data_IF_938434021641
#
_entry.id   IF_938434021641
#
_cell.length_a   1.000
_cell.length_b   1.000
_cell.length_c   1.000
_cell.angle_alpha   90.00
_cell.angle_beta   90.00
_cell.angle_gamma   90.00
#
_symmetry.space_group_name_H-M   'P 1'
#
loop_
_entity.id
_entity.type
_entity.pdbx_description
1 polymer ?
#
# COMPACT_ATOMS: atom_id res chain seq x y z
N UNK A 1 -8.18 11.52 -7.55
CA UNK A 1 -8.87 10.54 -7.75
C UNK A 1 -7.91 9.64 -8.66
N UNK A 2 -7.05 9.02 -8.74
CA UNK A 2 -6.20 7.85 -9.11
C UNK A 2 -7.10 6.63 -9.25
N UNK A 3 -7.70 6.35 -10.31
CA UNK A 3 -8.01 5.13 -10.73
C UNK A 3 -7.03 3.94 -11.01
N UNK A 4 -6.85 2.88 -10.11
CA UNK A 4 -6.25 1.94 -10.08
C UNK A 4 -7.06 1.18 -11.21
N UNK A 5 -5.96 1.61 -13.01
CA UNK A 5 -6.24 0.67 -14.07
C UNK A 5 -4.98 0.01 -13.92
N UNK A 6 -5.16 -1.24 -13.93
CA UNK A 6 -3.79 -2.18 -13.85
C UNK A 6 -4.61 -3.26 -14.57
N UNK A 7 -4.66 -3.96 -15.85
CA UNK A 7 -5.21 -4.86 -16.52
C UNK A 7 -4.49 -5.27 -17.76
N UNK A 8 -4.05 -6.27 -18.15
CA UNK A 8 -3.55 -6.31 -19.54
C UNK A 8 -2.21 -6.41 -19.87
N UNK A 9 -1.23 -7.72 -20.50
CA UNK A 9 -1.64 -9.47 -21.15
C UNK A 9 -0.12 -9.75 -21.50
N UNK A 10 0.08 -11.24 -21.07
CA UNK A 10 0.17 -11.87 -22.06
C UNK A 10 1.41 -12.23 -23.04
N UNK A 11 2.69 -13.37 -22.97
CA UNK A 11 3.54 -14.20 -23.73
C UNK A 11 4.50 -13.97 -24.34
N UNK A 12 5.44 -14.66 -24.88
CA UNK A 12 5.86 -15.49 -25.88
C UNK A 12 7.40 -16.35 -24.97
N UNK A 13 7.17 -17.80 -25.51
CA UNK A 13 8.36 -18.90 -25.35
C UNK A 13 9.22 -18.68 -26.24
N UNK A 14 10.84 -19.18 -26.18
CA UNK A 14 11.37 -20.34 -26.96
C UNK A 14 11.94 -21.23 -26.15
N UNK A 15 12.05 -22.65 -26.83
CA UNK A 15 13.11 -23.69 -26.23
C UNK A 15 14.59 -23.32 -25.91
N UNK A 16 15.39 -24.57 -24.58
CA UNK A 16 16.67 -25.11 -24.76
C UNK A 16 17.22 -25.17 -23.11
N UNK A 17 17.14 -25.85 -22.55
CA UNK A 17 17.38 -25.79 -21.31
C UNK A 17 17.88 -24.55 -20.55
N UNK A 18 17.15 -24.28 -19.88
CA UNK A 18 17.38 -23.19 -18.74
C UNK A 18 16.81 -23.32 -17.40
N UNK A 19 18.06 -23.31 -16.26
CA UNK A 19 17.77 -23.48 -14.95
C UNK A 19 16.70 -22.09 -15.09
N UNK A 20 15.85 -22.20 -15.34
CA UNK A 20 14.58 -21.15 -14.97
C UNK A 20 14.74 -20.65 -13.70
N UNK A 21 15.76 -20.09 -13.02
CA UNK A 21 15.60 -19.17 -11.50
C UNK A 21 14.52 -18.21 -12.39
N UNK A 22 13.42 -18.06 -11.80
CA UNK A 22 12.80 -16.99 -12.01
C UNK A 22 13.01 -15.68 -11.25
N UNK A 23 13.43 -14.88 -12.61
CA UNK A 23 13.82 -13.84 -12.15
C UNK A 23 12.76 -12.86 -12.25
N UNK A 24 11.82 -12.23 -11.11
CA UNK A 24 11.29 -11.21 -11.16
C UNK A 24 11.81 -10.29 -11.63
N UNK A 25 11.36 -9.61 -13.02
CA UNK A 25 11.82 -8.45 -13.09
C UNK A 25 11.55 -7.58 -11.97
N UNK A 26 13.02 -7.19 -11.72
CA UNK A 26 12.92 -5.53 -11.06
C UNK A 26 11.62 -4.94 -11.49
N UNK A 27 11.11 -4.56 -10.38
CA UNK A 27 9.82 -2.77 -10.05
C UNK A 27 10.43 -2.11 -9.84
N UNK A 28 10.07 -0.82 -9.81
CA UNK A 28 10.75 0.49 -9.17
C UNK A 28 9.87 0.43 -8.27
N UNK A 29 9.75 1.43 -7.03
CA UNK A 29 8.93 1.79 -6.30
C UNK A 29 7.87 2.27 -6.30
N UNK A 30 7.13 2.13 -5.59
CA UNK A 30 5.68 3.35 -5.44
C UNK A 30 6.20 4.40 -4.39
N UNK A 31 6.10 5.64 -5.18
CA UNK A 31 6.55 6.69 -3.97
C UNK A 31 5.16 7.45 -3.99
N UNK A 32 4.48 7.74 -2.58
CA UNK A 32 3.20 8.24 -2.36
C UNK A 32 3.35 9.84 -2.00
N UNK A 33 2.91 10.83 -2.31
CA UNK A 33 2.77 12.23 -1.83
C UNK A 33 2.47 12.51 -0.64
N UNK A 34 3.31 13.47 0.34
CA UNK A 34 3.07 13.41 1.81
C UNK A 34 2.51 14.78 1.99
N UNK A 35 2.05 15.19 3.23
CA UNK A 35 0.96 16.06 3.76
C UNK A 35 1.52 16.45 5.57
N UNK A 36 2.23 17.73 5.19
CA UNK A 36 3.40 18.13 7.02
C UNK A 36 2.85 19.55 7.19
N UNK A 37 2.31 19.66 8.24
CA UNK A 37 1.94 21.06 9.12
C UNK A 37 3.27 21.57 9.96
N UNK A 38 3.36 22.71 9.70
CA UNK A 38 4.49 23.19 10.66
C UNK A 38 4.14 24.74 10.99
N UNK A 39 4.60 25.41 12.10
CA UNK A 39 4.57 26.24 12.45
C UNK A 39 5.89 27.50 11.95
N UNK A 40 5.88 28.62 11.67
CA UNK A 40 6.93 29.20 11.38
C UNK A 40 8.22 28.82 12.37
N UNK A 41 9.32 29.18 11.79
CA UNK A 41 10.70 29.19 12.11
C UNK A 41 10.60 27.76 13.10
N UNK A 42 10.11 26.68 12.93
CA UNK A 42 9.89 25.42 13.50
C UNK A 42 10.40 23.97 12.29
N UNK A 43 11.56 23.61 12.32
CA UNK A 43 11.88 22.82 11.94
C UNK A 43 11.22 21.54 12.05
N UNK A 44 10.94 20.65 10.76
CA UNK A 44 10.07 19.47 11.00
C UNK A 44 11.14 18.47 10.44
N UNK A 45 11.27 16.98 10.84
CA UNK A 45 11.81 15.81 10.67
C UNK A 45 10.58 15.14 9.78
N UNK A 46 10.18 15.19 8.31
CA UNK A 46 9.31 14.26 7.89
C UNK A 46 10.45 12.46 7.36
N UNK A 47 9.64 11.51 7.82
CA UNK A 47 9.82 10.48 7.79
C UNK A 47 9.06 9.98 6.07
N UNK A 48 9.31 10.61 5.21
CA UNK A 48 8.92 10.33 3.88
C UNK A 48 8.63 9.10 3.30
N UNK A 49 9.80 8.13 3.34
CA UNK A 49 9.39 6.72 3.14
C UNK A 49 8.22 5.80 3.89
N UNK A 50 7.53 6.53 4.47
CA UNK A 50 6.49 5.81 5.34
C UNK A 50 5.61 5.29 4.52
N UNK A 51 4.78 6.01 3.75
CA UNK A 51 4.12 5.48 2.90
C UNK A 51 4.19 4.94 1.48
N UNK A 52 5.64 5.12 1.39
CA UNK A 52 6.50 4.45 0.15
C UNK A 52 6.23 2.80 -0.02
N UNK A 53 6.44 2.08 -1.20
CA UNK A 53 6.56 0.59 -1.16
C UNK A 53 7.33 0.26 -2.58
N UNK A 54 7.92 -0.98 -1.94
CA UNK A 54 8.21 -1.87 -3.61
C UNK A 54 7.68 -3.03 -3.34
N UNK A 55 7.00 -3.60 -4.78
CA UNK A 55 6.66 -4.78 -4.69
C UNK A 55 7.88 -6.05 -4.34
N UNK A 56 9.03 -6.06 -4.27
CA UNK A 56 9.90 -6.81 -4.72
C UNK A 56 10.18 -6.89 -3.09
N UNK A 57 9.68 -6.03 -2.17
CA UNK A 57 10.79 -6.04 -0.83
C UNK A 57 11.79 -5.20 -0.92
N UNK A 58 12.38 -4.32 -1.67
CA UNK A 58 13.79 -3.84 -1.67
C UNK A 58 13.62 -2.95 -0.44
N UNK A 59 15.08 -2.32 -0.02
CA UNK A 59 14.92 -1.53 0.89
C UNK A 59 15.23 -0.05 0.05
N UNK A 60 14.11 0.69 0.46
CA UNK A 60 14.01 2.16 0.14
C UNK A 60 14.86 3.19 0.96
N UNK A 61 15.24 3.91 -0.13
CA UNK A 61 16.12 5.34 0.34
C UNK A 61 15.95 6.53 -0.54
N UNK A 62 16.00 7.31 -0.12
CA UNK A 62 16.22 8.96 -0.61
C UNK A 62 17.75 9.15 -1.14
N UNK A 63 17.33 9.44 -2.58
CA UNK A 63 18.68 9.88 -3.13
C UNK A 63 19.03 10.86 -3.57
N UNK A 64 17.67 11.98 -4.08
CA UNK A 64 17.40 13.36 -3.72
C UNK A 64 16.11 14.39 -3.48
N UNK A 65 16.57 15.41 -3.10
CA UNK A 65 15.39 16.26 -2.53
C UNK A 65 15.88 17.70 -3.40
N UNK A 66 14.45 18.41 -3.98
CA UNK A 66 14.19 19.84 -4.40
C UNK A 66 14.02 20.79 -3.35
N UNK A 67 14.63 21.84 -3.59
CA UNK A 67 14.17 23.25 -2.62
C UNK A 67 12.85 23.75 -2.98
N UNK A 68 12.00 24.04 -2.04
CA UNK A 68 10.99 24.82 -2.80
C UNK A 68 11.31 26.05 -2.97
N UNK A 69 10.26 26.63 -3.39
CA UNK A 69 10.26 28.00 -4.17
C UNK A 69 10.17 28.92 -2.70
N UNK A 70 9.57 28.78 -1.64
CA UNK A 70 9.48 29.90 -0.42
C UNK A 70 11.04 30.12 -0.41
N UNK A 71 12.00 29.58 -0.44
CA UNK A 71 13.37 29.49 0.15
C UNK A 71 13.28 28.90 1.17
N UNK A 72 12.68 28.09 1.36
CA UNK A 72 13.05 27.13 3.21
C UNK A 72 13.80 26.11 2.50
N UNK A 73 14.67 25.80 3.69
CA UNK A 73 15.43 24.89 3.96
C UNK A 73 14.92 23.38 3.68
N UNK A 74 15.18 22.44 2.91
CA UNK A 74 15.02 20.93 2.82
C UNK A 74 16.41 20.18 2.63
N UNK A 75 16.97 19.47 3.97
CA UNK A 75 17.97 18.43 4.08
C UNK A 75 17.51 17.13 3.85
N UNK A 76 18.41 16.52 3.41
CA UNK A 76 18.57 14.95 3.86
C UNK A 76 18.88 14.52 5.16
N UNK A 77 17.91 14.12 6.07
CA UNK A 77 18.58 13.61 7.44
C UNK A 77 18.65 12.03 7.51
N UNK A 78 19.61 11.62 6.76
CA UNK A 78 20.18 10.44 6.74
C UNK A 78 19.30 9.80 5.17
N UNK A 79 19.08 8.60 4.77
CA UNK A 79 18.95 7.79 3.97
C UNK A 79 17.33 7.67 3.89
N UNK A 80 16.36 8.31 4.95
CA UNK A 80 14.96 7.92 5.44
C UNK A 80 13.91 8.73 5.16
N UNK A 81 14.79 10.23 5.93
CA UNK A 81 14.10 10.75 6.39
C UNK A 81 14.01 12.06 5.83
N UNK A 82 13.86 13.55 5.72
CA UNK A 82 14.12 15.04 5.08
C UNK A 82 13.74 15.64 6.07
N UNK A 83 14.60 16.93 6.56
CA UNK A 83 14.45 18.10 7.59
C UNK A 83 14.22 18.96 6.56
N UNK A 84 12.54 19.60 6.94
CA UNK A 84 12.35 21.14 6.17
C UNK A 84 12.15 22.21 7.57
N UNK A 85 13.20 23.09 7.26
CA UNK A 85 12.97 24.14 8.14
C UNK A 85 12.66 25.73 7.32
N UNK A 86 11.33 25.56 7.38
CA UNK A 86 10.67 27.10 7.39
C UNK A 86 11.20 28.60 6.86
N UNK A 87 11.66 28.59 5.91
CA UNK A 87 11.69 30.42 6.30
C UNK A 87 11.43 31.32 6.98
N UNK A 88 12.09 32.28 7.12
CA UNK A 88 11.57 32.80 8.34
C UNK A 88 10.44 34.32 7.77
N UNK A 89 9.42 34.17 8.91
CA UNK A 89 8.25 35.20 8.52
C UNK A 89 7.54 34.56 6.87
N UNK A 90 8.03 32.89 6.82
CA UNK A 90 6.76 32.89 5.87
C UNK A 90 5.65 31.91 6.49
N UNK A 91 3.82 32.70 5.81
CA UNK A 91 3.16 31.46 6.24
C UNK A 91 2.94 31.36 4.65
N UNK A 92 2.37 30.25 4.55
CA UNK A 92 1.11 29.52 3.35
C UNK A 92 1.77 28.01 3.33
N UNK A 93 1.06 27.70 2.07
CA UNK A 93 1.56 26.55 1.73
C UNK A 93 2.57 26.20 0.33
N UNK A 94 3.76 25.39 1.20
CA UNK A 94 4.96 25.09 0.30
C UNK A 94 5.24 23.72 -0.42
N UNK A 95 5.86 23.48 -1.05
CA UNK A 95 5.76 22.22 -1.84
C UNK A 95 7.63 21.74 -2.17
N UNK A 96 8.29 20.72 -2.37
CA UNK A 96 9.24 20.14 -2.57
C UNK A 96 9.02 18.83 -2.97
N UNK A 97 10.12 18.30 -3.88
CA UNK A 97 9.89 16.60 -4.17
C UNK A 97 10.72 16.07 -3.82
N UNK A 98 11.24 14.73 -3.82
CA UNK A 98 11.99 13.82 -3.42
C UNK A 98 12.04 12.31 -4.47
N UNK A 99 12.91 12.24 -4.85
CA UNK A 99 13.12 10.69 -5.34
C UNK A 99 13.85 9.67 -4.34
N UNK A 100 12.75 8.56 -4.63
CA UNK A 100 13.16 6.99 -3.58
C UNK A 100 13.65 6.53 -4.30
N UNK A 101 15.23 5.62 -4.13
CA UNK A 101 15.46 4.47 -5.12
C UNK A 101 15.10 3.09 -4.36
N UNK A 102 15.20 2.06 -4.80
CA UNK A 102 15.34 0.83 -4.96
C UNK A 102 16.40 0.20 -4.29
N UNK A 103 17.52 0.76 -4.68
CA UNK A 103 18.89 0.08 -4.77
C UNK A 103 19.10 -0.60 -6.13
N UNK A 104 18.59 -1.25 -7.10
CA UNK A 104 18.69 -1.76 -7.60
C UNK A 104 18.23 -1.48 -9.27
N UNK A 105 18.10 -0.04 -9.15
CA UNK A 105 18.11 0.46 -10.52
C UNK A 105 16.67 1.48 -10.67
N UNK A 106 15.76 0.96 -10.21
CA UNK A 106 14.50 1.21 -9.76
C UNK A 106 14.17 3.03 -8.62
N UNK A 107 13.50 3.26 -9.29
CA UNK A 107 13.51 5.30 -8.66
C UNK A 107 11.57 5.60 -8.87
N UNK A 108 11.32 5.92 -7.84
CA UNK A 108 10.71 7.10 -7.95
C UNK A 108 10.13 8.39 -7.78
N UNK A 109 9.13 9.44 -7.52
CA UNK A 109 9.46 10.44 -7.37
C UNK A 109 8.01 11.06 -6.65
N UNK A 110 7.93 11.77 -5.69
CA UNK A 110 6.78 12.18 -4.62
C UNK A 110 6.58 13.70 -4.07
N UNK A 111 5.60 14.18 -3.65
CA UNK A 111 5.42 15.78 -3.96
C UNK A 111 6.02 15.52 -2.29
N UNK A 112 5.95 16.48 -1.43
CA UNK A 112 5.49 16.68 -0.22
C UNK A 112 5.13 18.56 -0.19
N UNK A 113 3.64 18.50 0.21
CA UNK A 113 3.23 19.74 0.32
C UNK A 113 3.27 19.83 2.39
N UNK A 114 3.69 20.97 2.57
CA UNK A 114 4.10 21.70 3.72
C UNK A 114 2.74 23.28 3.99
N UNK A 115 2.22 22.68 4.54
CA UNK A 115 1.52 24.31 4.97
C UNK A 115 2.47 24.77 6.15
N UNK A 116 2.19 26.02 6.20
CA UNK A 116 3.12 26.93 7.34
C UNK A 116 2.30 27.61 8.13
N UNK A 117 2.30 27.90 9.13
CA UNK A 117 1.44 28.56 9.73
C UNK A 117 1.95 29.86 10.71
N UNK A 118 1.84 30.63 10.70
CA UNK A 118 2.30 31.79 11.31
C UNK A 118 2.70 31.90 12.86
N UNK A 119 3.92 32.03 12.91
CA UNK A 119 3.97 32.10 14.73
C UNK A 119 3.50 33.97 15.09
N UNK A 120 2.62 33.70 15.73
CA UNK A 120 1.58 34.86 16.25
C UNK A 120 1.59 34.94 17.72
N UNK A 121 2.88 34.29 18.34
CA UNK A 121 3.19 34.25 19.85
C UNK A 121 2.25 33.79 20.86
N UNK A 122 1.14 33.38 20.11
CA UNK A 122 -0.26 32.93 20.70
C UNK A 122 0.03 31.12 20.74
N UNK A 123 0.44 30.57 21.81
CA UNK A 123 0.94 29.04 21.80
C UNK A 123 -0.48 28.63 21.95
N UNK A 124 -1.73 28.77 22.45
CA UNK A 124 -2.88 27.99 22.51
C UNK A 124 -3.26 28.24 20.95
N UNK A 125 -3.71 29.27 20.07
CA UNK A 125 -3.91 29.34 18.63
C UNK A 125 -2.70 28.17 18.00
N UNK A 126 -1.64 27.95 17.92
CA UNK A 126 -0.51 27.23 18.06
C UNK A 126 -1.24 25.94 17.65
N UNK A 127 -1.19 25.81 19.02
CA UNK A 127 -1.52 24.22 19.73
C UNK A 127 -3.16 23.94 18.87
N UNK A 128 -3.65 24.61 19.04
CA UNK A 128 -5.21 24.20 18.31
C UNK A 128 -4.97 23.94 16.85
N UNK A 129 -4.25 24.55 16.28
CA UNK A 129 -4.20 24.17 14.45
C UNK A 129 -3.25 23.12 14.38
N UNK A 130 -2.59 22.89 15.22
CA UNK A 130 -2.10 21.24 15.10
C UNK A 130 -2.87 20.22 15.40
N UNK A 131 -3.70 19.95 16.87
CA UNK A 131 -4.90 19.18 16.64
C UNK A 131 -6.06 19.36 15.67
N UNK A 132 -6.29 20.67 15.45
CA UNK A 132 -7.50 20.77 14.24
C UNK A 132 -6.93 19.67 13.17
N UNK A 133 -4.88 19.74 12.49
CA UNK A 133 -4.77 19.20 11.53
C UNK A 133 -4.42 17.21 12.27
N UNK A 134 -4.05 17.37 12.95
CA UNK A 134 -4.00 15.96 13.33
C UNK A 134 -5.50 15.02 13.34
N UNK A 135 -6.54 16.12 14.13
CA UNK A 135 -7.58 15.73 13.09
C UNK A 135 -7.69 15.19 12.05
N UNK A 136 -7.57 16.20 11.22
CA UNK A 136 -8.27 15.65 9.69
C UNK A 136 -7.18 14.75 9.14
N UNK A 137 -6.43 14.32 9.52
CA UNK A 137 -5.04 13.33 9.35
C UNK A 137 -5.56 12.09 9.85
N UNK A 138 -6.20 12.13 11.09
CA UNK A 138 -6.84 10.82 11.19
C UNK A 138 -7.83 11.02 10.69
N UNK A 139 -8.98 11.66 10.43
CA UNK A 139 -10.24 11.34 9.67
C UNK A 139 -10.28 10.61 8.17
N UNK A 140 -8.79 11.07 7.54
CA UNK A 140 -8.54 10.43 6.69
C UNK A 140 -7.90 8.85 6.54
N UNK A 141 -7.03 8.74 7.70
CA UNK A 141 -7.06 7.26 7.99
C UNK A 141 -7.62 6.46 8.58
N UNK A 142 -8.66 7.34 8.56
CA UNK A 142 -9.97 6.26 9.03
C UNK A 142 -11.49 5.81 8.01
N UNK A 143 -11.37 6.78 7.15
CA UNK A 143 -11.18 6.85 5.40
C UNK A 143 -10.91 5.54 4.76
N UNK A 144 -9.43 5.57 4.78
CA UNK A 144 -8.88 4.63 4.18
C UNK A 144 -8.74 3.47 4.57
N UNK A 145 -8.31 3.17 5.83
CA UNK A 145 -8.98 1.89 6.89
C UNK A 145 -10.48 1.53 6.34
N UNK A 146 -11.23 2.35 6.01
CA UNK A 146 -12.87 1.44 5.37
C UNK A 146 -12.86 1.08 4.52
N UNK A 147 -12.38 1.95 3.54
CA UNK A 147 -11.97 1.16 2.36
C UNK A 147 -11.24 -0.21 2.38
N UNK A 148 -10.22 -0.21 2.78
CA UNK A 148 -9.38 -1.46 3.12
C UNK A 148 -10.12 -2.55 3.78
N UNK A 149 -11.11 -2.55 4.57
CA UNK A 149 -11.99 -3.09 5.25
C UNK A 149 -12.93 -3.51 3.96
N UNK A 150 -13.26 -2.69 2.91
CA UNK A 150 -14.66 -3.24 2.30
C UNK A 150 -14.19 -4.03 1.01
N UNK A 151 -12.49 -4.06 1.22
CA UNK A 151 -11.77 -4.97 -0.19
C UNK A 151 -11.86 -6.25 0.37
N UNK A 152 -11.35 -5.97 2.12
CA UNK A 152 -10.79 -7.20 2.89
C UNK A 152 -12.22 -8.54 2.60
N UNK A 153 -13.16 -7.58 2.59
CA UNK A 153 -14.39 -8.25 2.97
C UNK A 153 -15.10 -8.72 1.60
N UNK A 154 -14.73 -8.06 0.77
CA UNK A 154 -15.07 -8.58 -0.85
C UNK A 154 -14.10 -9.79 -1.54
N UNK A 155 -12.79 -9.78 -0.53
CA UNK A 155 -12.00 -10.84 -1.26
C UNK A 155 -12.06 -12.25 0.01
N UNK A 156 -12.54 -11.81 0.87
CA UNK A 156 -12.73 -12.99 2.09
C UNK A 156 -14.08 -13.95 0.84
N UNK A 157 -15.26 -13.03 0.45
CA UNK A 157 -16.33 -13.69 -0.10
C UNK A 157 -15.83 -14.60 -1.54
N UNK A 158 -15.10 -13.48 -1.94
CA UNK A 158 -14.24 -14.26 -3.32
C UNK A 158 -13.67 -15.42 -2.88
N UNK A 159 -13.02 -15.33 -1.71
CA UNK A 159 -12.17 -16.79 -1.44
C UNK A 159 -12.98 -17.96 -1.05
N UNK A 160 -13.96 -17.37 -0.09
CA UNK A 160 -15.12 -18.17 0.54
C UNK A 160 -15.57 -19.44 -0.59
N UNK A 161 -16.17 -18.49 -2.05
CA UNK A 161 -16.47 -19.61 -3.28
C UNK A 161 -16.25 -20.14 -4.07
N UNK A 162 -14.50 -19.30 -4.08
CA UNK A 162 -13.96 -20.55 -4.39
C UNK A 162 -13.41 -21.51 -3.72
N UNK A 163 -13.39 -21.89 -2.67
CA UNK A 163 -13.16 -22.91 -1.57
C UNK A 163 -14.65 -23.74 -1.87
N UNK A 164 -15.93 -22.76 -1.87
CA UNK A 164 -16.38 -24.07 -2.52
C UNK A 164 -16.83 -24.70 -3.56
N UNK A 165 -16.89 -24.06 -4.90
CA UNK A 165 -15.89 -24.74 -6.31
C UNK A 165 -15.14 -25.91 -6.25
N UNK A 166 -14.12 -25.31 -5.34
CA UNK A 166 -12.99 -26.74 -5.29
C UNK A 166 -13.27 -28.06 -4.17
N UNK A 167 -13.95 -27.44 -3.42
CA UNK A 167 -14.66 -28.47 -2.42
C UNK A 167 -15.39 -29.50 -2.81
N UNK A 168 -16.51 -29.18 -3.90
CA UNK A 168 -17.41 -30.14 -4.30
C UNK A 168 -16.90 -30.39 -5.43
N UNK A 169 -16.87 -32.02 -5.16
CA UNK A 169 -16.56 -32.91 -6.30
C UNK A 169 -17.54 -32.43 -7.82
N UNK A 170 -16.73 -32.00 -8.66
CA UNK A 170 -17.02 -31.99 -10.25
C UNK A 170 -17.23 -33.99 -10.61
N UNK A 171 -18.36 -33.60 -10.94
CA UNK A 171 -18.58 -35.34 -12.12
C UNK A 171 -17.91 -35.46 -13.17
N UNK A 172 -16.67 -36.42 -13.12
CA UNK A 172 -16.36 -36.70 -13.89
C UNK A 172 -16.70 -37.27 -15.44
N UNK A 173 -16.91 -36.18 -16.19
CA UNK A 173 -17.19 -36.06 -17.73
C UNK A 173 -18.09 -37.18 -18.42
N UNK A 174 -19.17 -37.31 -18.27
CA UNK A 174 -19.77 -37.95 -18.42
C UNK A 174 -21.89 -38.07 -17.88
N UNK A 175 -21.78 -36.78 -17.07
CA UNK A 175 -23.50 -37.16 -16.96
C UNK A 175 -23.62 -35.28 -17.49
N UNK A 176 -25.34 -36.03 -18.02
CA UNK A 176 -26.18 -34.43 -18.15
C UNK A 176 -26.17 -33.86 -16.88
N UNK A 177 -25.41 -32.50 -16.42
CA UNK A 177 -25.97 -31.75 -15.62
C UNK A 177 -26.66 -30.96 -15.92
N UNK A 178 -27.96 -31.11 -16.10
CA UNK A 178 -28.84 -30.19 -16.10
C UNK A 178 -29.44 -29.54 -14.94
N UNK A 179 -28.52 -29.09 -14.06
CA UNK A 179 -28.64 -27.94 -13.27
C UNK A 179 -27.58 -27.32 -12.08
N UNK A 180 -26.83 -26.15 -12.49
CA UNK A 180 -26.55 -25.09 -11.41
C UNK A 180 -25.13 -25.19 -10.71
N UNK A 181 -24.18 -26.26 -11.05
CA UNK A 181 -23.19 -26.20 -10.22
C UNK A 181 -22.12 -25.26 -11.33
N UNK A 182 -21.41 -24.38 -10.59
CA UNK A 182 -20.33 -23.88 -10.46
C UNK A 182 -19.14 -24.84 -10.83
N UNK A 183 -18.66 -24.76 -12.31
CA UNK A 183 -17.91 -26.12 -12.86
C UNK A 183 -16.42 -24.79 -13.02
N UNK A 184 -14.90 -25.65 -12.39
CA UNK A 184 -13.73 -25.09 -12.92
C UNK A 184 -13.46 -25.34 -14.07
N UNK A 185 -12.81 -24.67 -15.41
CA UNK A 185 -12.77 -24.96 -16.94
C UNK A 185 -11.49 -25.21 -17.02
N UNK A 186 -10.52 -26.39 -17.38
CA UNK A 186 -8.70 -26.10 -17.66
C UNK A 186 -9.07 -25.76 -19.18
N UNK A 187 -9.19 -24.16 -19.68
CA UNK A 187 -8.49 -24.22 -21.24
C UNK A 187 -7.09 -24.45 -21.35
N UNK A 188 -6.89 -25.25 -22.19
CA UNK A 188 -5.69 -26.07 -21.90
C UNK A 188 -4.80 -25.14 -23.37
N UNK A 189 -5.28 -24.72 -24.32
CA UNK A 189 -4.84 -23.57 -25.36
C UNK A 189 -4.03 -22.47 -24.81
N UNK A 190 -4.68 -21.84 -23.76
CA UNK A 190 -4.65 -20.53 -23.46
C UNK A 190 -3.96 -21.31 -21.48
N UNK A 191 -3.55 -22.53 -21.13
CA UNK A 191 -2.73 -22.61 -19.68
C UNK A 191 -3.64 -21.56 -19.02
N UNK A 192 -4.90 -21.86 -18.80
CA UNK A 192 -5.75 -20.48 -17.57
C UNK A 192 -6.31 -21.85 -17.32
N UNK A 193 -7.17 -21.59 -16.41
CA UNK A 193 -8.15 -21.99 -15.37
C UNK A 193 -9.35 -21.18 -15.25
N UNK A 194 -10.61 -20.76 -16.07
CA UNK A 194 -11.81 -20.37 -15.43
C UNK A 194 -12.98 -20.87 -14.75
N UNK A 195 -13.97 -19.59 -14.22
CA UNK A 195 -14.92 -20.27 -13.93
C UNK A 195 -16.04 -20.58 -15.22
N UNK A 196 -16.48 -21.58 -14.88
CA UNK A 196 -17.74 -22.08 -16.30
C UNK A 196 -18.90 -22.29 -14.79
N UNK A 197 -19.84 -21.56 -15.09
CA UNK A 197 -21.53 -22.02 -15.23
C UNK A 197 -22.56 -20.44 -15.51
N UNK A 198 -23.81 -21.10 -15.70
CA UNK A 198 -24.63 -19.71 -15.72
C UNK A 198 -25.32 -19.26 -14.41
N UNK A 199 -24.75 -19.36 -13.01
CA UNK A 199 -25.15 -18.84 -12.03
C UNK A 199 -24.12 -17.53 -11.88
N UNK A 200 -24.30 -16.32 -12.24
CA UNK A 200 -23.86 -15.16 -11.71
C UNK A 200 -23.50 -14.97 -10.71
N UNK A 201 -22.28 -15.37 -9.48
CA UNK A 201 -22.73 -14.88 -8.34
C UNK A 201 -22.02 -13.11 -8.36
N UNK A 202 -22.23 -11.99 -7.37
CA UNK A 202 -21.75 -11.04 -7.50
C UNK A 202 -20.85 -10.77 -7.02
N UNK A 203 -19.44 -11.96 -7.11
CA UNK A 203 -18.36 -11.95 -6.53
C UNK A 203 -17.62 -12.95 -7.89
N UNK A 204 -17.89 -13.72 -8.47
CA UNK A 204 -17.35 -14.62 -9.39
C UNK A 204 -18.04 -14.37 -10.53
N UNK A 205 -18.01 -14.05 -11.89
CA UNK A 205 -18.06 -13.90 -13.03
C UNK A 205 -17.88 -15.04 -14.31
N UNK A 206 -18.47 -15.61 -14.80
CA UNK A 206 -18.02 -16.54 -16.57
C UNK A 206 -17.14 -15.84 -16.72
N UNK A 207 -16.35 -16.91 -17.16
CA UNK A 207 -14.91 -16.43 -17.93
C UNK A 207 -13.82 -15.98 -16.98
N UNK A 208 -13.60 -15.17 -15.59
CA UNK A 208 -12.80 -15.10 -14.82
C UNK A 208 -11.77 -16.52 -14.77
N UNK A 209 -10.69 -15.31 -14.64
CA UNK A 209 -9.50 -16.59 -14.89
C UNK A 209 -8.75 -16.50 -13.35
N UNK A 210 -9.24 -17.68 -13.19
CA UNK A 210 -8.45 -18.06 -11.54
C UNK A 210 -7.66 -19.12 -11.29
N UNK A 211 -6.52 -19.30 -12.26
CA UNK A 211 -5.69 -20.54 -12.11
C UNK A 211 -5.01 -20.69 -13.62
N UNK A 212 -3.82 -21.48 -13.54
CA UNK A 212 -2.81 -21.89 -14.58
C UNK A 212 -3.16 -23.47 -14.68
N UNK A 213 -3.39 -24.00 -16.05
CA UNK A 213 -3.01 -25.43 -15.92
C UNK A 213 -2.44 -25.22 -17.12
N UNK A 214 -1.86 -26.71 -17.34
CA UNK A 214 -0.87 -27.73 -18.39
C UNK A 214 -1.97 -28.22 -19.30
N UNK A 215 -1.21 -28.40 -20.44
CA UNK A 215 -1.76 -29.75 -21.26
C UNK A 215 -1.93 -30.89 -21.16
N UNK A 216 -1.21 -30.91 -20.04
CA UNK A 216 -1.79 -32.41 -18.80
C UNK A 216 -2.49 -32.09 -17.62
N UNK A 217 -2.74 -31.59 -17.52
CA UNK A 217 -3.56 -31.29 -16.12
C UNK A 217 -5.11 -32.18 -16.47
N UNK A 218 -5.24 -32.68 -15.30
CA UNK A 218 -6.70 -33.27 -15.38
C UNK A 218 -7.54 -32.06 -14.37
N UNK A 219 -8.75 -32.49 -14.29
CA UNK A 219 -9.56 -31.76 -12.97
C UNK A 219 -8.61 -31.87 -11.35
N UNK A 220 -8.29 -32.48 -11.00
CA UNK A 220 -7.57 -33.06 -9.86
C UNK A 220 -6.06 -32.07 -9.59
N UNK A 221 -5.28 -31.99 -10.70
CA UNK A 221 -4.16 -31.11 -10.69
C UNK A 221 -4.75 -29.95 -11.22
N UNK A 222 -5.90 -29.50 -11.80
CA UNK A 222 -6.23 -28.08 -11.87
C UNK A 222 -7.11 -27.60 -10.51
N UNK A 223 -7.38 -28.13 -9.40
CA UNK A 223 -8.36 -28.14 -7.96
C UNK A 223 -6.65 -27.84 -6.96
N UNK A 224 -5.88 -28.42 -7.56
CA UNK A 224 -4.48 -28.43 -5.79
C UNK A 224 -3.81 -26.83 -6.63
N UNK A 225 -4.11 -26.98 -8.30
CA UNK A 225 -3.47 -25.39 -8.44
C UNK A 225 -4.22 -24.19 -8.00
N UNK A 226 -5.60 -24.44 -8.25
CA UNK A 226 -6.47 -23.57 -7.40
C UNK A 226 -5.90 -22.99 -5.75
N UNK A 227 -6.31 -24.73 -5.20
CA UNK A 227 -6.37 -24.36 -3.40
C UNK A 227 -4.44 -23.64 -3.27
N UNK A 228 -3.72 -23.96 -3.76
CA UNK A 228 -2.22 -23.32 -3.97
C UNK A 228 -2.47 -21.68 -3.91
N UNK A 229 -2.87 -20.96 -5.03
CA UNK A 229 -3.43 -19.87 -5.28
C UNK A 229 -4.46 -19.35 -4.11
N UNK A 230 -5.35 -19.63 -3.62
CA UNK A 230 -5.80 -19.71 -2.80
C UNK A 230 -5.02 -19.05 -1.14
N UNK A 231 -4.34 -20.05 -0.92
CA UNK A 231 -3.21 -20.54 -0.18
C UNK A 231 -2.17 -19.24 0.25
N UNK A 232 -1.60 -19.16 -1.30
CA UNK A 232 -0.54 -18.00 -1.47
C UNK A 232 -1.61 -16.76 -1.14
N UNK A 233 -2.49 -16.41 -1.75
CA UNK A 233 -3.27 -15.35 -1.47
C UNK A 233 -3.51 -14.76 0.03
N UNK A 234 -4.40 -15.72 0.95
CA UNK A 234 -4.34 -16.01 1.87
C UNK A 234 -3.31 -15.24 2.71
N UNK A 235 -2.08 -16.18 2.48
CA UNK A 235 -0.68 -15.89 3.04
C UNK A 235 -0.09 -14.12 2.87
N UNK A 236 -0.31 -13.93 1.90
CA UNK A 236 -0.17 -12.16 0.88
C UNK A 236 -0.59 -11.34 1.72
N UNK A 237 -2.19 -11.75 2.27
CA UNK A 237 -3.40 -10.57 3.02
C UNK A 237 -2.65 -10.65 4.26
N UNK A 238 -1.86 -12.10 5.01
CA UNK A 238 -1.85 -12.16 6.09
C UNK A 238 -0.25 -11.37 6.12
N UNK A 239 0.33 -11.26 5.42
CA UNK A 239 1.48 -10.36 5.65
C UNK A 239 0.90 -9.05 5.31
N UNK A 240 0.26 -8.65 5.01
CA UNK A 240 -0.20 -6.75 4.71
C UNK A 240 -0.78 -7.12 5.61
N UNK A 241 -1.77 -7.59 6.22
CA UNK A 241 -2.39 -7.28 7.43
C UNK A 241 -1.20 -6.90 8.48
N UNK A 242 -0.15 -8.25 8.93
CA UNK A 242 0.84 -7.92 10.03
C UNK A 242 1.41 -6.48 9.54
N UNK A 243 2.07 -6.07 8.23
CA UNK A 243 2.86 -4.88 8.18
C UNK A 243 1.75 -3.72 8.58
N UNK A 244 0.41 -3.61 8.48
CA UNK A 244 -0.29 -2.64 8.65
C UNK A 244 -0.14 -2.29 9.95
N UNK A 245 -0.27 -3.85 10.96
CA UNK A 245 -0.74 -3.17 12.28
C UNK A 245 0.36 -3.03 13.32
N UNK A 246 1.63 -3.35 12.13
CA UNK A 246 3.22 -2.92 12.89
C UNK A 246 3.07 -1.12 12.54
N UNK A 247 3.11 -0.88 11.60
CA UNK A 247 2.55 0.23 10.80
C UNK A 247 2.04 1.09 12.06
N UNK A 248 0.61 1.05 12.15
CA UNK A 248 0.15 1.57 13.23
C UNK A 248 0.50 1.54 14.63
N UNK A 249 0.88 0.60 15.39
CA UNK A 249 1.67 1.07 16.35
C UNK A 249 2.84 1.24 16.70
N UNK A 250 3.88 1.41 15.40
CA UNK A 250 4.78 2.60 15.40
C UNK A 250 4.36 3.96 15.38
N UNK A 251 3.33 4.43 14.78
CA UNK A 251 2.98 5.46 14.64
C UNK A 251 1.98 6.04 16.12
N UNK A 252 1.57 5.17 16.49
CA UNK A 252 0.78 5.22 18.04
C UNK A 252 2.46 5.52 19.19
N UNK A 253 3.51 4.54 19.07
CA UNK A 253 4.40 5.24 19.57
C UNK A 253 4.87 6.22 19.76
N UNK A 254 5.22 6.50 18.13
CA UNK A 254 6.03 8.12 17.48
C UNK A 254 4.60 9.07 18.36
N UNK A 255 3.40 9.03 18.57
CA UNK A 255 2.70 10.05 18.50
C UNK A 255 2.52 10.58 20.60
N UNK A 256 2.64 8.87 20.97
CA UNK A 256 2.61 9.02 22.55
C UNK A 256 4.14 9.52 23.30
N UNK A 257 5.37 9.84 22.04
CA UNK A 257 6.31 10.41 22.93
C UNK A 257 6.67 11.83 22.33
N UNK A 258 6.15 12.33 21.26
CA UNK A 258 5.49 13.91 20.85
C UNK A 258 4.90 14.26 22.23
N UNK A 259 3.40 13.01 22.45
CA UNK A 259 2.64 13.81 23.69
C UNK A 259 3.58 13.86 25.30
N UNK A 260 4.95 12.96 25.04
CA UNK A 260 5.41 13.37 26.42
C UNK A 260 6.54 14.43 26.37
N UNK A 261 6.77 14.87 25.58
CA UNK A 261 7.47 15.84 25.09
C UNK A 261 7.08 16.87 25.38
N UNK A 262 5.92 17.51 24.89
CA UNK A 262 5.41 18.59 24.68
C UNK A 262 4.30 18.61 26.52
N UNK A 263 4.29 17.30 27.18
CA UNK A 263 4.17 17.20 28.78
C UNK A 263 5.76 18.31 29.57
N UNK A 264 6.46 17.74 28.83
CA UNK A 264 8.12 17.91 29.60
C UNK A 264 8.06 19.80 29.27
N UNK A 265 8.44 20.28 28.18
CA UNK A 265 8.42 21.75 27.60
C UNK A 265 7.56 22.46 28.48
N UNK A 266 6.08 22.03 29.05
CA UNK A 266 5.21 22.91 29.66
C UNK A 266 6.02 22.77 31.14
N UNK A 267 6.70 21.93 32.23
CA UNK A 267 7.14 21.49 33.24
C UNK A 267 7.91 22.46 33.37
N UNK A 268 8.90 22.96 32.56
CA UNK A 268 9.99 23.27 32.40
C UNK A 268 9.71 24.95 32.15
N UNK A 269 9.12 25.06 31.63
CA UNK A 269 8.91 26.43 31.45
C UNK A 269 7.78 26.99 32.86
N UNK A 270 7.59 26.20 33.81
CA UNK A 270 6.75 26.80 35.11
C UNK A 270 8.07 26.73 36.13
N UNK A 271 8.97 26.18 36.20
CA UNK A 271 10.36 26.80 36.73
C UNK A 271 11.02 27.65 36.50
N UNK A 272 10.77 28.25 35.79
CA UNK A 272 11.38 30.07 35.53
C UNK A 272 10.82 30.87 35.60
N UNK A 273 9.84 30.90 36.24
CA UNK A 273 9.06 32.10 36.43
C UNK A 273 8.83 32.63 37.99
N UNK A 274 9.37 31.68 38.92
CA UNK A 274 9.75 31.71 40.42
C UNK A 274 11.11 32.32 41.02
#
# INVERSE_FOLDING_TARGET
>A
MQKFSGLFLIAILISGTLSSSFVFAQTAPTAKDDFVLTIENIPQTIPVLFNDSDIDGDSLSITSVAQPFSGATVILSGSTQIKYTPNNDFDGIDSFTYVVSDGQGGSDTATVTVTVKPNNGNIFEQILTVIQSLFAKVLHLEDEVTLLREENSALAMRISELESIVGDGIPSDNENNNGHEKVLVCHKDKKTISVSDNALSSHLKHGDVIGKCTENDDTNASKESVKNQIKEIKNDFKIKEEALKNDFKVKEKQFKNLLKDLKKDKKSKNNDDD
#
